data_IF_295012886933
#
_entry.id   IF_295012886933
#
_cell.length_a   1.000
_cell.length_b   1.000
_cell.length_c   1.000
_cell.angle_alpha   90.00
_cell.angle_beta   90.00
_cell.angle_gamma   90.00
#
_symmetry.space_group_name_H-M   'P 1'
#
loop_
_entity.id
_entity.type
_entity.pdbx_description
1 polymer ?
#
# COMPACT_ATOMS: atom_id res chain seq x y z
N UNK A 1 -7.28 -2.23 -18.87
CA UNK A 1 -6.97 -3.02 -18.29
C UNK A 1 -7.66 -2.79 -16.80
N UNK A 2 -8.45 -3.61 -16.10
CA UNK A 2 -8.51 -3.04 -14.36
C UNK A 2 -7.30 -2.96 -13.29
N UNK A 3 -7.23 -1.90 -12.76
CA UNK A 3 -6.75 -2.17 -11.31
C UNK A 3 -7.38 -2.99 -9.97
N UNK A 4 -6.74 -3.62 -9.28
CA UNK A 4 -7.03 -4.32 -8.49
C UNK A 4 -6.23 -3.76 -6.45
N UNK A 5 -7.45 -2.84 -5.89
CA UNK A 5 -7.13 -1.70 -4.96
C UNK A 5 -7.27 -2.90 -3.57
N UNK A 6 -6.11 -2.56 -2.50
CA UNK A 6 -5.55 -3.00 -1.12
C UNK A 6 -5.11 -2.51 -0.72
N UNK A 7 -5.48 -2.53 0.54
CA UNK A 7 -4.42 -1.98 1.87
C UNK A 7 -4.41 -0.83 2.37
N UNK A 8 -5.25 -0.44 1.88
CA UNK A 8 -6.33 0.90 2.62
C UNK A 8 -5.46 1.75 3.51
N UNK A 9 -4.73 2.80 3.97
CA UNK A 9 -4.44 3.17 5.16
C UNK A 9 -4.41 4.59 5.59
N UNK A 10 -4.57 5.23 6.57
CA UNK A 10 -4.35 6.57 7.11
C UNK A 10 -2.49 6.87 7.06
N UNK A 11 -2.26 7.80 7.08
CA UNK A 11 -1.09 8.49 6.81
C UNK A 11 -0.35 8.55 5.29
N UNK A 12 0.92 8.81 5.75
CA UNK A 12 1.97 8.86 4.18
C UNK A 12 3.05 7.89 4.73
N UNK A 13 2.83 6.50 3.82
CA UNK A 13 3.88 5.88 4.16
C UNK A 13 5.69 5.89 3.77
N UNK A 14 6.15 5.55 4.29
CA UNK A 14 7.84 5.64 3.87
C UNK A 14 8.02 5.15 2.42
N UNK A 15 9.44 5.28 1.40
CA UNK A 15 9.54 4.49 0.57
C UNK A 15 9.60 2.98 0.20
N UNK A 16 9.92 2.29 1.54
CA UNK A 16 10.14 1.22 1.77
C UNK A 16 8.63 -0.03 1.78
N UNK A 17 7.58 1.68 1.89
CA UNK A 17 6.03 0.53 1.44
C UNK A 17 6.50 0.20 -0.40
N UNK A 18 6.88 1.55 -0.95
CA UNK A 18 6.96 1.04 -2.52
C UNK A 18 8.00 -0.21 -3.00
N UNK A 19 8.89 -0.25 -2.06
CA UNK A 19 9.73 -1.65 -2.04
C UNK A 19 9.29 -2.56 -1.81
N UNK A 20 7.93 -2.54 -1.04
CA UNK A 20 7.80 -4.04 -0.78
C UNK A 20 6.59 -4.17 -2.09
N UNK A 21 5.73 -3.31 -2.00
CA UNK A 21 5.33 -3.51 -3.74
C UNK A 21 5.26 -3.53 -4.61
N UNK A 22 6.48 -3.32 -4.77
CA UNK A 22 7.24 -3.33 -6.24
C UNK A 22 7.68 -5.08 -6.02
N UNK A 23 8.30 -5.26 -5.14
CA UNK A 23 8.83 -7.33 -5.27
C UNK A 23 7.54 -8.23 -5.16
N UNK A 24 6.78 -7.85 -5.46
CA UNK A 24 5.06 -8.36 -5.89
C UNK A 24 4.49 -7.83 -7.29
N UNK A 25 4.85 -7.22 -8.04
CA UNK A 25 4.16 -6.10 -9.04
C UNK A 25 3.54 -5.51 -8.80
N UNK A 26 3.10 -5.24 -7.37
CA UNK A 26 2.29 -4.04 -7.25
C UNK A 26 3.24 -2.78 -7.18
N UNK A 27 2.26 -1.39 -6.99
CA UNK A 27 2.71 -0.39 -6.90
C UNK A 27 1.89 0.38 -5.37
N UNK A 28 2.40 1.04 -4.68
CA UNK A 28 2.01 2.14 -3.55
C UNK A 28 1.73 3.41 -4.19
N UNK A 29 0.60 3.81 -3.35
CA UNK A 29 0.47 5.69 -3.35
C UNK A 29 -0.05 6.10 -1.96
N UNK A 30 0.91 7.36 -2.13
CA UNK A 30 0.67 8.44 -1.33
C UNK A 30 -0.41 9.62 -1.88
N UNK A 31 -1.94 9.81 -1.49
CA UNK A 31 -2.75 10.52 -1.47
C UNK A 31 -2.80 12.13 -0.57
N UNK A 32 -3.30 12.97 -0.73
CA UNK A 32 -3.14 14.18 0.15
C UNK A 32 -4.89 14.57 -0.08
N UNK A 33 -5.70 14.44 0.46
CA UNK A 33 -7.58 14.53 0.27
C UNK A 33 -7.69 15.86 -0.02
N UNK A 34 -7.50 16.39 -1.05
CA UNK A 34 -8.23 17.76 -1.39
C UNK A 34 -9.44 17.74 -0.20
N UNK A 35 -9.50 19.36 0.50
CA UNK A 35 -10.21 20.06 0.81
C UNK A 35 -9.87 19.59 2.54
N UNK A 36 -9.50 18.58 2.75
CA UNK A 36 -9.34 18.07 4.41
C UNK A 36 -7.90 18.22 4.71
N UNK A 37 -6.95 17.77 3.52
CA UNK A 37 -5.71 17.92 3.69
C UNK A 37 -5.32 16.60 4.68
N UNK A 38 -5.99 15.28 4.84
CA UNK A 38 -5.89 14.30 5.39
C UNK A 38 -4.86 13.24 4.45
N UNK A 39 -4.03 12.66 4.76
CA UNK A 39 -2.73 12.14 4.01
C UNK A 39 -3.57 10.82 4.03
N UNK A 40 -3.61 9.73 3.34
CA UNK A 40 -4.07 8.32 2.95
C UNK A 40 -3.16 7.24 1.95
N UNK A 41 -3.24 6.53 1.90
CA UNK A 41 -2.86 5.71 0.65
C UNK A 41 -3.43 4.25 0.67
N UNK A 42 -3.09 3.70 -0.58
CA UNK A 42 -3.66 2.27 -0.88
C UNK A 42 -2.32 1.66 -1.57
N UNK A 43 -2.42 0.80 -1.62
CA UNK A 43 -1.88 -0.23 -2.90
C UNK A 43 -2.62 -0.80 -4.35
N UNK A 44 -2.04 -0.78 -5.19
CA UNK A 44 -2.69 -1.47 -6.21
C UNK A 44 -1.43 -2.43 -7.17
N UNK A 45 -2.43 -3.48 -7.36
CA UNK A 45 -1.66 -4.19 -8.94
C UNK A 45 -2.60 -4.28 -9.81
N UNK A 46 -1.97 -5.00 -10.67
CA UNK A 46 -2.69 -4.77 -12.02
C UNK A 46 -3.76 -6.50 -11.87
N UNK A 47 -5.04 -6.39 -12.08
CA UNK A 47 -6.57 -7.05 -11.69
C UNK A 47 -6.48 -7.98 -13.15
N UNK A 48 -5.70 -8.98 -12.65
CA UNK A 48 -5.07 -10.67 -13.52
C UNK A 48 -6.57 -11.56 -13.23
N UNK A 49 -7.45 -10.80 -12.74
CA UNK A 49 -8.93 -12.28 -12.21
C UNK A 49 -7.86 -13.08 -10.85
N UNK A 50 -9.28 -13.40 -10.09
CA UNK A 50 -8.97 -14.58 -8.81
C UNK A 50 -7.88 -15.41 -10.00
N UNK A 51 -7.30 -15.89 -9.08
CA UNK A 51 -6.76 -16.11 -7.79
C UNK A 51 -5.12 -14.70 -7.47
N UNK A 52 -4.91 -14.46 -8.77
CA UNK A 52 -3.44 -13.85 -8.82
C UNK A 52 -3.47 -12.29 -8.42
N UNK A 53 -4.44 -11.55 -8.79
CA UNK A 53 -4.70 -10.05 -7.66
C UNK A 53 -4.70 -10.57 -6.11
N UNK A 54 -5.78 -11.50 -5.48
CA UNK A 54 -5.67 -11.52 -3.75
C UNK A 54 -4.14 -12.51 -3.82
N UNK A 55 -3.00 -13.42 -4.20
CA UNK A 55 -1.97 -13.55 -4.25
C UNK A 55 -0.92 -12.42 -3.95
N UNK A 56 -1.14 -11.57 -4.98
CA UNK A 56 -0.33 -10.43 -4.63
C UNK A 56 -0.49 -10.00 -3.75
N UNK A 57 -2.25 -9.11 -3.52
CA UNK A 57 -2.48 -8.43 -2.19
C UNK A 57 -2.07 -9.12 -0.91
N UNK A 58 -2.22 -10.50 -0.91
CA UNK A 58 -2.10 -11.55 0.67
C UNK A 58 -0.27 -11.16 0.79
N UNK A 59 0.56 -11.38 -0.47
CA UNK A 59 1.79 -11.31 -0.41
C UNK A 59 2.32 -9.72 -0.19
N UNK A 60 1.89 -8.71 -0.36
CA UNK A 60 2.21 -7.53 -0.28
C UNK A 60 2.04 -7.31 1.46
N UNK A 61 0.63 -7.65 1.58
CA UNK A 61 0.51 -7.49 3.38
C UNK A 61 1.16 -8.12 4.52
N UNK A 62 1.14 -9.51 3.72
CA UNK A 62 2.12 -10.34 4.49
C UNK A 62 4.03 -9.77 4.78
N UNK A 63 3.94 -9.23 4.25
CA UNK A 63 5.96 -8.59 4.05
C UNK A 63 5.26 -7.01 5.09
N UNK A 64 4.47 -6.55 4.79
CA UNK A 64 4.51 -5.13 5.61
C UNK A 64 3.99 -5.63 7.18
N UNK A 65 3.12 -6.22 7.90
CA UNK A 65 3.44 -7.09 8.83
C UNK A 65 4.49 -7.71 9.17
N UNK A 66 5.23 -8.07 8.70
CA UNK A 66 6.44 -8.66 9.30
C UNK A 66 7.61 -7.48 9.25
N UNK A 67 7.52 -6.36 8.86
CA UNK A 67 8.03 -5.04 8.94
C UNK A 67 7.52 -4.45 10.38
N UNK A 68 6.69 -5.16 10.77
CA UNK A 68 5.81 -3.94 12.45
C UNK A 68 4.54 -3.38 11.62
N UNK A 69 3.95 -3.78 10.91
CA UNK A 69 2.90 -3.27 9.81
C UNK A 69 2.62 -1.62 9.34
N UNK A 70 1.44 -1.25 9.25
CA UNK A 70 1.85 0.15 8.41
C UNK A 70 2.48 1.21 9.48
N UNK A 71 2.00 1.11 10.94
CA UNK A 71 3.19 2.11 11.86
C UNK A 71 3.99 2.33 11.67
N UNK A 72 5.19 0.91 11.06
CA UNK A 72 6.56 1.21 11.75
C UNK A 72 6.90 1.60 10.10
N UNK A 73 6.35 2.08 8.89
CA UNK A 73 6.54 2.76 7.58
C UNK A 73 5.83 3.87 7.82
N UNK A 74 5.15 4.59 8.90
CA UNK A 74 4.35 5.75 8.55
C UNK A 74 5.65 6.54 8.81
N UNK A 75 5.52 8.11 7.75
CA UNK A 75 6.23 8.72 8.02
C UNK A 75 5.83 9.67 9.46
N UNK A 76 7.26 9.40 10.07
CA UNK A 76 7.45 9.79 11.61
C UNK A 76 6.89 11.36 12.24
N UNK A 77 7.18 12.39 10.99
CA UNK A 77 6.71 13.28 11.19
C UNK A 77 5.26 14.05 11.50
N UNK A 78 4.51 13.03 11.58
CA UNK A 78 3.06 12.91 11.01
C UNK A 78 2.19 12.35 12.53
N UNK A 79 3.11 12.13 13.77
CA UNK A 79 2.53 12.04 14.99
C UNK A 79 2.81 13.49 15.91
#
# INVERSE_FOLDING_TARGET
MSEHFFGTHDGHLTAAANRIAERHDAWHVNYVEPGTGKRRGWFGCRNLGHPFDRATAEAVLADIDAVGGFDALLHKRDR
#
